data_IF_143164195722
#
_entry.id   IF_143164195722
#
_cell.length_a   1.000
_cell.length_b   1.000
_cell.length_c   1.000
_cell.angle_alpha   90.00
_cell.angle_beta   90.00
_cell.angle_gamma   90.00
#
_symmetry.space_group_name_H-M   'P 1'
#
loop_
_entity.id
_entity.type
_entity.pdbx_description
1 polymer ?
#
# COMPACT_ATOMS: atom_id res chain seq x y z
N UNK A 1 -57.76 -27.46 -10.74
CA UNK A 1 -57.18 -28.96 -9.83
C UNK A 1 -56.81 -29.64 -10.97
N UNK A 2 -55.82 -30.03 -10.88
CA UNK A 2 -55.48 -31.78 -10.93
C UNK A 2 -53.90 -31.77 -10.88
N UNK A 3 -53.51 -32.66 -10.05
CA UNK A 3 -52.38 -33.13 -9.42
C UNK A 3 -51.96 -34.36 -10.15
N UNK A 4 -51.29 -34.55 -10.25
CA UNK A 4 -50.47 -35.76 -10.29
C UNK A 4 -48.82 -35.87 -10.62
N UNK A 5 -47.85 -35.45 -10.00
CA UNK A 5 -47.12 -36.78 -8.94
C UNK A 5 -46.17 -36.72 -9.42
N UNK A 6 -45.12 -36.66 -8.75
CA UNK A 6 -43.34 -37.02 -8.87
C UNK A 6 -43.17 -38.53 -9.36
N UNK A 7 -42.28 -38.99 -9.75
CA UNK A 7 -40.95 -40.00 -9.96
C UNK A 7 -39.54 -40.06 -10.25
N UNK A 8 -38.64 -39.67 -9.49
CA UNK A 8 -37.23 -40.00 -8.89
C UNK A 8 -36.59 -39.74 -9.77
N UNK A 9 -35.28 -39.74 -9.62
CA UNK A 9 -33.73 -39.68 -10.23
C UNK A 9 -32.88 -40.99 -10.52
N UNK A 10 -32.35 -40.79 -11.74
CA UNK A 10 -30.86 -41.21 -11.68
C UNK A 10 -30.02 -40.58 -11.62
N UNK A 11 -29.12 -40.73 -10.99
CA UNK A 11 -27.44 -39.72 -11.02
C UNK A 11 -26.98 -41.05 -11.64
N UNK A 12 -26.04 -40.76 -12.53
CA UNK A 12 -24.60 -41.46 -13.36
C UNK A 12 -23.51 -40.61 -13.26
N UNK A 13 -23.16 -40.62 -12.27
CA UNK A 13 -21.35 -40.33 -12.67
C UNK A 13 -20.40 -41.13 -12.99
N UNK A 14 -19.07 -40.47 -14.04
CA UNK A 14 -18.03 -41.70 -13.93
C UNK A 14 -17.92 -41.11 -15.32
N UNK A 15 -17.11 -40.00 -16.24
CA UNK A 15 -15.50 -39.80 -16.11
C UNK A 15 -15.08 -40.16 -17.34
N UNK A 16 -14.08 -39.44 -17.80
CA UNK A 16 -12.56 -39.00 -18.49
C UNK A 16 -13.13 -40.11 -20.11
N UNK A 17 -12.95 -39.41 -21.14
CA UNK A 17 -11.52 -40.06 -21.67
C UNK A 17 -11.25 -38.23 -22.58
N UNK A 18 -9.65 -38.05 -22.10
CA UNK A 18 -8.99 -37.20 -22.54
C UNK A 18 -8.46 -37.40 -24.14
N UNK A 19 -9.30 -36.11 -24.74
CA UNK A 19 -8.53 -35.93 -26.41
C UNK A 19 -7.66 -34.34 -26.26
N UNK A 20 -6.35 -34.67 -25.86
CA UNK A 20 -5.39 -33.75 -26.10
C UNK A 20 -4.90 -33.85 -27.56
N UNK A 21 -5.51 -32.41 -28.28
CA UNK A 21 -3.87 -32.16 -29.24
C UNK A 21 -2.80 -31.49 -28.84
N UNK A 22 -2.03 -32.01 -28.87
CA UNK A 22 -0.59 -31.86 -28.57
C UNK A 22 -0.22 -30.68 -29.45
N UNK A 23 -0.69 -29.58 -29.34
CA UNK A 23 0.08 -27.87 -29.60
C UNK A 23 0.88 -27.68 -28.77
N UNK A 24 2.08 -27.62 -30.18
CA UNK A 24 3.38 -27.17 -29.84
C UNK A 24 3.54 -26.04 -28.57
N UNK A 25 4.83 -27.03 -27.60
CA UNK A 25 5.06 -25.80 -26.65
C UNK A 25 6.28 -24.44 -27.36
N UNK A 26 5.48 -23.24 -26.76
CA UNK A 26 5.89 -22.50 -26.67
C UNK A 26 6.94 -21.90 -25.91
N UNK A 27 8.11 -22.25 -25.36
CA UNK A 27 9.06 -21.88 -24.84
C UNK A 27 8.56 -20.40 -23.78
N UNK A 28 8.46 -20.85 -22.23
CA UNK A 28 8.34 -19.36 -21.54
C UNK A 28 8.02 -18.05 -21.42
N UNK A 29 6.52 -18.03 -21.64
CA UNK A 29 5.98 -16.89 -21.24
C UNK A 29 6.43 -16.55 -19.55
N UNK A 30 7.61 -16.16 -19.45
CA UNK A 30 8.05 -15.30 -18.39
C UNK A 30 7.11 -14.01 -18.11
N UNK A 31 6.47 -14.10 -17.01
CA UNK A 31 5.53 -13.16 -16.63
C UNK A 31 6.39 -11.97 -16.88
N UNK A 32 5.65 -10.93 -17.93
CA UNK A 32 6.16 -9.73 -17.97
C UNK A 32 6.21 -8.87 -16.87
N UNK A 33 7.69 -8.84 -16.57
CA UNK A 33 7.77 -7.54 -15.49
C UNK A 33 7.32 -6.23 -16.13
N UNK A 34 6.00 -5.74 -15.87
CA UNK A 34 5.48 -4.02 -16.42
C UNK A 34 6.95 -3.33 -16.69
N UNK A 35 7.00 -3.58 -18.05
CA UNK A 35 7.77 -2.55 -18.78
C UNK A 35 8.40 -1.41 -17.83
N UNK A 36 9.17 -0.81 -17.57
CA UNK A 36 9.46 0.27 -16.46
C UNK A 36 9.00 1.53 -17.68
N UNK A 37 8.09 2.21 -16.94
CA UNK A 37 7.76 3.69 -18.19
C UNK A 37 8.72 4.26 -17.58
N UNK A 38 9.34 4.86 -18.92
CA UNK A 38 10.87 5.84 -18.68
C UNK A 38 10.32 6.88 -17.75
N UNK A 39 10.50 6.74 -16.47
CA UNK A 39 10.37 7.64 -15.19
C UNK A 39 11.07 8.71 -15.25
N UNK A 40 11.08 9.88 -15.78
CA UNK A 40 11.45 10.95 -16.12
C UNK A 40 10.84 12.38 -15.10
N UNK A 41 11.03 12.05 -14.13
CA UNK A 41 11.24 13.21 -12.83
C UNK A 41 12.41 13.71 -13.05
N UNK A 42 12.69 14.97 -13.25
CA UNK A 42 14.01 16.30 -13.10
C UNK A 42 13.93 15.94 -11.59
N UNK A 43 15.33 15.33 -11.51
CA UNK A 43 16.17 15.17 -9.83
C UNK A 43 16.04 16.70 -9.31
N UNK A 44 15.17 16.97 -8.56
CA UNK A 44 15.72 18.35 -7.91
C UNK A 44 17.26 18.18 -7.05
N UNK A 45 17.81 19.18 -7.10
CA UNK A 45 18.89 18.94 -6.44
C UNK A 45 18.53 19.27 -4.57
N UNK A 46 19.03 17.50 -4.24
CA UNK A 46 18.73 17.48 -2.94
C UNK A 46 18.74 18.52 -2.04
N UNK A 47 17.77 18.79 -1.33
CA UNK A 47 18.27 19.21 0.04
C UNK A 47 19.19 19.15 1.05
N UNK A 48 19.78 20.00 2.02
CA UNK A 48 21.03 19.29 2.06
C UNK A 48 20.56 19.00 4.04
N UNK A 49 20.81 17.20 3.64
CA UNK A 49 19.78 16.57 4.40
C UNK A 49 19.30 15.37 3.84
N UNK A 50 19.25 13.95 4.26
CA UNK A 50 18.85 12.31 3.75
C UNK A 50 18.59 12.61 2.37
N UNK A 51 18.96 12.23 1.34
CA UNK A 51 18.28 11.67 0.17
C UNK A 51 17.60 10.61 0.38
N UNK A 52 16.10 10.52 -0.94
CA UNK A 52 15.34 9.78 -0.52
C UNK A 52 14.57 9.89 -2.15
N UNK A 53 14.81 8.29 -2.31
CA UNK A 53 14.53 8.05 -4.07
C UNK A 53 12.92 8.36 -4.03
N UNK A 54 12.81 9.61 -4.78
CA UNK A 54 11.59 9.61 -5.58
C UNK A 54 10.77 8.58 -6.37
N UNK A 55 12.00 7.19 -6.40
CA UNK A 55 11.34 5.97 -6.97
C UNK A 55 11.49 4.85 -6.06
N UNK A 56 10.56 3.99 -6.55
CA UNK A 56 10.66 2.19 -5.80
C UNK A 56 8.89 2.49 -5.52
N UNK A 57 8.64 1.49 -4.39
CA UNK A 57 7.79 1.17 -3.32
C UNK A 57 8.11 0.60 -2.26
N UNK A 58 6.32 0.44 -2.08
CA UNK A 58 6.27 -0.21 -0.42
C UNK A 58 5.45 -1.31 -0.16
N UNK A 59 6.04 -1.88 -0.05
CA UNK A 59 4.68 -2.86 0.63
C UNK A 59 4.31 -2.76 2.12
N UNK A 60 2.90 -2.85 2.38
CA UNK A 60 2.06 -2.81 3.56
C UNK A 60 1.78 -4.14 3.91
N UNK A 61 2.13 -5.24 5.05
CA UNK A 61 1.46 -6.01 5.71
C UNK A 61 -0.01 -5.44 6.97
N UNK A 62 -0.92 -5.95 6.52
CA UNK A 62 -1.75 -5.62 7.37
C UNK A 62 -1.87 -6.51 8.51
N UNK A 63 -1.66 -5.68 9.68
CA UNK A 63 -1.28 -6.99 11.48
C UNK A 63 -2.54 -7.70 11.34
N UNK A 64 -2.54 -8.66 12.12
CA UNK A 64 -3.14 -9.66 12.46
C UNK A 64 -4.61 -9.29 13.15
N UNK A 65 -4.01 -8.37 14.22
CA UNK A 65 -5.39 -7.73 15.08
C UNK A 65 -6.34 -6.85 14.30
N UNK A 66 -5.49 -6.25 13.07
CA UNK A 66 -6.62 -5.34 11.88
C UNK A 66 -7.48 -5.94 11.06
N UNK A 67 -6.41 -7.31 10.50
CA UNK A 67 -7.99 -8.29 9.75
C UNK A 67 -8.80 -8.75 10.72
N UNK A 68 -8.22 -9.35 11.95
CA UNK A 68 -9.70 -9.54 12.76
C UNK A 68 -10.49 -8.60 12.89
N UNK A 69 -10.09 -7.41 12.87
CA UNK A 69 -11.51 -6.55 13.21
C UNK A 69 -12.04 -6.33 11.87
N UNK A 70 -11.26 -6.14 10.58
CA UNK A 70 -12.01 -5.63 9.77
C UNK A 70 -13.09 -7.21 9.23
N UNK A 71 -12.46 -8.08 9.78
CA UNK A 71 -13.50 -9.39 9.64
C UNK A 71 -14.32 -8.94 10.35
N UNK A 72 -14.44 -9.32 11.44
CA UNK A 72 -15.48 -8.87 12.71
C UNK A 72 -16.85 -7.92 12.20
N UNK A 73 -16.41 -6.71 12.06
CA UNK A 73 -16.89 -5.47 11.29
C UNK A 73 -17.28 -5.47 9.98
N UNK A 74 -17.09 -6.75 8.93
CA UNK A 74 -17.40 -7.21 8.35
C UNK A 74 -17.12 -5.76 7.00
N UNK A 75 -15.83 -5.68 7.02
CA UNK A 75 -14.94 -4.20 6.31
C UNK A 75 -14.28 -4.92 5.13
N UNK A 76 -14.25 -4.70 4.18
CA UNK A 76 -13.23 -4.82 2.64
C UNK A 76 -12.58 -3.49 2.52
N UNK A 77 -11.78 -4.30 1.91
CA UNK A 77 -10.50 -3.28 1.47
C UNK A 77 -10.17 -3.36 0.17
N UNK A 78 -9.91 -2.40 -0.58
CA UNK A 78 -9.43 -1.72 -2.17
C UNK A 78 -8.60 -1.07 -2.15
N UNK A 79 -8.02 -1.32 -3.05
CA UNK A 79 -6.77 -0.39 -3.63
C UNK A 79 -7.24 0.42 -4.66
N UNK A 80 -7.20 1.76 -4.76
CA UNK A 80 -6.90 2.73 -5.74
C UNK A 80 -5.72 3.08 -6.56
N UNK A 81 -5.93 2.54 -7.45
CA UNK A 81 -4.35 2.84 -8.57
C UNK A 81 -3.57 3.90 -8.37
N UNK A 82 -2.81 4.06 -8.17
CA UNK A 82 -1.68 2.88 -8.72
C UNK A 82 -1.03 2.11 -7.33
N UNK A 83 -2.09 2.18 -6.38
CA UNK A 83 -2.21 0.91 -5.50
C UNK A 83 -2.29 -0.52 -5.57
N UNK A 84 -1.67 -1.77 -5.34
CA UNK A 84 -2.14 -2.85 -5.71
C UNK A 84 -2.47 -4.05 -3.93
N UNK A 85 -4.00 -3.89 -4.35
CA UNK A 85 -3.67 -5.40 -3.39
C UNK A 85 -2.86 -6.59 -3.71
N UNK A 86 -2.61 -6.78 -2.73
CA UNK A 86 -2.02 -8.50 -1.74
C UNK A 86 -3.09 -9.65 -2.84
N UNK A 87 -2.89 -10.73 -3.74
CA UNK A 87 -3.34 -11.84 -3.68
C UNK A 87 -4.54 -12.18 -2.69
N UNK A 88 -4.06 -12.74 -1.60
CA UNK A 88 -4.68 -12.58 -0.66
C UNK A 88 -5.21 -11.67 0.16
N UNK A 89 -5.30 -10.60 -0.10
CA UNK A 89 -5.90 -9.74 0.70
C UNK A 89 -5.28 -8.70 1.88
N UNK A 90 -4.27 -9.55 2.11
CA UNK A 90 -3.58 -9.07 3.81
C UNK A 90 -2.26 -8.14 3.59
N UNK A 91 -2.41 -7.24 2.51
CA UNK A 91 -1.42 -6.49 2.25
C UNK A 91 -1.64 -5.74 0.98
N UNK A 92 -0.68 -4.75 0.82
CA UNK A 92 -0.59 -4.15 -0.68
C UNK A 92 0.44 -3.13 -0.71
N UNK A 93 0.57 -3.14 -1.97
CA UNK A 93 1.66 -2.37 -2.48
C UNK A 93 1.48 -1.03 -2.99
N UNK A 94 2.42 0.07 -2.51
CA UNK A 94 2.39 1.41 -3.05
C UNK A 94 3.40 2.30 -3.47
N UNK A 95 3.61 2.55 -4.73
CA UNK A 95 4.56 3.24 -5.57
C UNK A 95 4.90 4.31 -4.93
N UNK A 96 6.18 4.53 -4.53
CA UNK A 96 6.56 5.57 -4.10
C UNK A 96 5.92 6.96 -5.71
N UNK A 97 5.85 8.03 -5.16
CA UNK A 97 5.88 9.17 -6.28
C UNK A 97 6.22 10.19 -4.98
N UNK A 98 7.33 10.62 -5.41
CA UNK A 98 7.38 12.11 -4.66
C UNK A 98 6.74 13.53 -5.38
N UNK A 99 6.11 14.40 -4.52
CA UNK A 99 5.75 15.48 -5.19
C UNK A 99 6.34 16.66 -5.37
N UNK A 100 7.71 16.79 -4.23
CA UNK A 100 9.01 17.29 -3.80
C UNK A 100 10.21 17.22 -4.61
N UNK A 101 10.53 15.96 -5.36
CA UNK A 101 11.62 15.58 -6.51
C UNK A 101 12.14 14.61 -5.13
N UNK A 102 13.65 14.68 -5.06
CA UNK A 102 14.53 13.49 -5.03
C UNK A 102 14.69 13.79 -3.44
N UNK A 103 13.61 13.63 -2.27
CA UNK A 103 13.49 14.48 -1.17
C UNK A 103 12.03 14.49 -0.40
N UNK A 104 11.80 14.63 0.42
CA UNK A 104 10.73 15.15 1.41
C UNK A 104 10.12 16.43 1.13
N UNK A 105 8.69 16.50 0.93
CA UNK A 105 8.10 17.93 1.07
C UNK A 105 8.47 18.21 2.63
N UNK A 106 7.80 19.69 2.27
CA UNK A 106 7.87 20.68 3.45
C UNK A 106 7.29 20.54 5.13
N UNK A 107 6.68 18.87 4.71
CA UNK A 107 6.22 18.76 6.10
C UNK A 107 7.24 17.58 6.36
N UNK A 108 7.95 17.07 6.26
CA UNK A 108 9.04 15.78 6.20
C UNK A 108 8.43 15.08 5.32
N UNK A 109 7.39 14.70 4.58
CA UNK A 109 6.34 13.52 4.39
C UNK A 109 7.07 12.78 3.20
N UNK A 110 6.56 11.76 2.26
CA UNK A 110 6.73 11.43 0.75
C UNK A 110 5.56 11.04 0.99
N UNK A 111 5.07 11.20 -0.73
CA UNK A 111 3.60 11.04 -1.19
C UNK A 111 3.60 9.68 -1.95
N UNK A 112 2.99 9.09 -1.60
CA UNK A 112 2.03 7.70 -2.24
C UNK A 112 1.24 8.09 -3.34
N UNK A 113 1.41 8.11 -4.64
CA UNK A 113 0.06 7.88 -5.25
C UNK A 113 -1.10 7.10 -5.47
N UNK A 114 -1.78 7.27 -4.97
CA UNK A 114 -3.37 5.97 -4.87
C UNK A 114 -3.79 6.28 -4.00
N UNK A 115 -4.81 4.94 -3.45
CA UNK A 115 -4.63 5.23 -2.15
C UNK A 115 -5.56 3.78 -1.30
N UNK A 116 -6.75 4.08 -0.49
CA UNK A 116 -7.06 2.73 -0.18
C UNK A 116 -9.03 3.12 -0.18
N UNK A 117 -9.58 2.11 -0.66
CA UNK A 117 -11.41 2.55 -0.91
C UNK A 117 -12.00 1.34 0.35
N UNK A 118 -12.49 1.52 1.57
CA UNK A 118 -13.02 0.66 2.77
C UNK A 118 -14.27 0.80 2.44
N UNK A 119 -14.81 -0.38 2.60
CA UNK A 119 -16.47 -0.55 2.30
C UNK A 119 -16.73 -0.92 4.06
N UNK A 120 -17.63 -0.69 4.59
CA UNK A 120 -18.06 -1.11 5.97
C UNK A 120 -19.41 -1.36 6.21
N UNK A 121 -19.89 -3.10 6.01
CA UNK A 121 -21.01 -3.58 5.85
C UNK A 121 -22.09 -3.28 6.42
N UNK A 122 -22.03 -3.37 7.91
CA UNK A 122 -22.82 -2.87 8.70
C UNK A 122 -23.48 -1.25 8.72
N UNK A 123 -22.65 -0.64 8.67
CA UNK A 123 -23.52 0.77 8.57
C UNK A 123 -23.28 1.53 6.66
N UNK A 124 -23.13 0.54 5.58
CA UNK A 124 -23.54 0.88 3.98
C UNK A 124 -22.20 2.00 3.81
N UNK A 125 -21.38 2.54 5.03
CA UNK A 125 -20.51 3.57 4.53
C UNK A 125 -19.35 3.38 3.26
N UNK A 126 -18.63 4.27 2.50
CA UNK A 126 -17.38 4.07 2.05
C UNK A 126 -16.46 5.17 2.40
N UNK A 127 -15.47 4.66 3.19
CA UNK A 127 -14.52 5.69 3.59
C UNK A 127 -13.52 5.70 2.49
N UNK A 128 -12.98 6.71 2.17
CA UNK A 128 -11.76 6.54 0.91
C UNK A 128 -10.66 7.36 1.36
N UNK A 129 -9.63 6.79 1.77
CA UNK A 129 -8.27 7.15 1.74
C UNK A 129 -7.60 7.31 0.35
N UNK A 130 -7.29 8.98 -0.08
CA UNK A 130 -6.57 9.69 -0.75
C UNK A 130 -5.05 10.46 -0.51
N UNK A 131 -4.74 11.11 -1.30
CA UNK A 131 -3.32 11.91 -0.93
C UNK A 131 -2.56 11.36 -0.12
N UNK A 132 -2.12 9.80 0.15
CA UNK A 132 -1.66 9.10 0.96
C UNK A 132 -0.10 9.55 0.75
N UNK A 133 0.43 9.77 2.56
CA UNK A 133 1.74 9.86 2.76
C UNK A 133 2.36 9.24 3.64
N UNK A 134 3.46 8.81 3.73
CA UNK A 134 4.71 8.69 4.98
C UNK A 134 5.12 9.72 4.98
N UNK A 135 5.27 9.94 6.65
CA UNK A 135 6.03 11.21 7.43
C UNK A 135 7.33 10.44 8.00
N UNK A 136 8.39 10.70 7.40
CA UNK A 136 9.59 10.91 8.12
C UNK A 136 9.62 10.99 9.39
N UNK A 137 9.86 12.37 9.41
CA UNK A 137 9.98 13.42 10.65
C UNK A 137 9.02 14.37 11.25
N UNK A 138 8.68 14.81 12.39
CA UNK A 138 9.21 14.57 13.60
C UNK A 138 8.66 13.10 14.00
N UNK A 139 7.17 12.92 13.81
CA UNK A 139 6.82 11.57 14.18
C UNK A 139 6.72 10.43 12.99
N UNK A 140 7.40 9.23 13.06
CA UNK A 140 6.78 8.41 11.46
C UNK A 140 5.19 8.28 11.56
N UNK A 141 4.85 8.49 10.53
CA UNK A 141 3.09 8.36 10.28
C UNK A 141 3.30 8.05 8.77
N UNK A 142 1.72 7.14 8.81
CA UNK A 142 1.10 6.99 7.50
C UNK A 142 -0.12 7.96 7.61
N UNK A 143 -0.40 8.86 6.53
CA UNK A 143 -1.79 9.95 6.98
C UNK A 143 -2.04 9.96 5.28
N UNK A 144 -3.47 10.34 5.62
CA UNK A 144 -3.87 10.29 4.06
C UNK A 144 -5.25 11.59 4.09
N UNK A 145 -5.61 12.07 3.16
CA UNK A 145 -6.87 12.78 3.37
C UNK A 145 -8.32 12.16 2.77
N UNK A 146 -9.37 12.29 3.74
CA UNK A 146 -10.47 11.62 4.01
C UNK A 146 -11.60 12.44 3.10
N UNK A 147 -12.43 10.84 2.81
CA UNK A 147 -13.86 10.88 2.31
C UNK A 147 -14.38 10.23 2.46
N UNK A 148 -16.22 10.30 2.94
CA UNK A 148 -17.23 9.34 3.34
C UNK A 148 -18.16 9.35 2.30
N UNK A 149 -18.78 8.69 1.70
CA UNK A 149 -19.49 8.76 1.04
C UNK A 149 -19.37 9.20 -0.84
N UNK A 150 -18.17 9.81 -0.97
CA UNK A 150 -17.65 10.80 -1.71
C UNK A 150 -17.58 11.89 -1.49
N UNK A 151 -18.02 12.18 -0.18
CA UNK A 151 -17.64 13.79 0.32
C UNK A 151 -16.37 14.15 0.98
N UNK A 152 -15.67 14.53 0.93
CA UNK A 152 -14.26 15.09 1.23
C UNK A 152 -14.44 15.47 2.92
N UNK A 153 -14.08 15.27 3.68
CA UNK A 153 -14.26 15.59 5.35
C UNK A 153 -12.72 15.93 5.89
N UNK A 154 -11.43 15.61 5.42
CA UNK A 154 -10.80 16.11 6.24
C UNK A 154 -9.27 16.06 5.03
N UNK A 155 -8.62 16.82 4.38
CA UNK A 155 -7.45 16.91 3.76
C UNK A 155 -6.43 16.01 4.22
N UNK A 156 -6.28 15.86 5.48
CA UNK A 156 -5.24 15.13 6.39
C UNK A 156 -5.80 14.14 7.41
N UNK A 157 -5.81 13.06 7.53
CA UNK A 157 -5.71 12.40 8.92
C UNK A 157 -4.31 11.27 9.05
N UNK A 158 -3.91 11.55 10.85
CA UNK A 158 -2.70 10.88 10.50
C UNK A 158 -3.66 9.23 11.11
N UNK A 159 -3.50 8.10 10.37
CA UNK A 159 -4.28 6.97 10.33
C UNK A 159 -3.66 5.70 11.44
N UNK A 160 -2.24 5.85 11.16
CA UNK A 160 -1.34 5.60 12.26
C UNK A 160 0.23 5.71 12.19
N UNK A 161 0.55 5.71 13.06
CA UNK A 161 1.88 6.36 13.88
C UNK A 161 3.14 4.92 14.13
N UNK A 162 4.20 5.29 14.30
CA UNK A 162 5.54 4.77 14.68
C UNK A 162 6.36 5.38 15.22
N UNK A 163 7.34 4.92 16.30
CA UNK A 163 8.52 5.50 16.78
C UNK A 163 9.58 5.55 15.93
N UNK A 164 10.49 6.66 16.15
CA UNK A 164 11.95 6.55 15.37
C UNK A 164 12.74 5.46 16.19
N UNK A 165 12.20 4.84 17.05
CA UNK A 165 13.34 3.97 17.61
C UNK A 165 13.28 2.68 16.75
N UNK A 166 11.62 2.11 16.26
CA UNK A 166 10.95 1.29 15.77
C UNK A 166 11.55 0.90 13.76
N UNK A 167 11.22 2.29 13.74
CA UNK A 167 11.58 2.40 12.23
C UNK A 167 13.69 2.13 11.81
N UNK A 168 14.26 2.78 13.15
CA UNK A 168 15.40 2.46 13.09
C UNK A 168 16.09 0.95 13.59
N UNK A 169 15.13 0.46 14.39
CA UNK A 169 15.50 -1.16 15.01
C UNK A 169 15.31 -1.82 13.13
N UNK A 170 14.64 -1.54 12.09
CA UNK A 170 14.36 -2.05 11.46
C UNK A 170 15.53 -1.25 9.93
N UNK A 171 16.29 -0.45 10.19
CA UNK A 171 16.74 0.13 9.17
C UNK A 171 18.25 -0.44 9.17
N UNK A 172 19.46 -1.58 8.38
CA UNK A 172 20.31 -2.14 7.94
C UNK A 172 21.15 -1.66 6.42
N UNK A 173 22.28 -1.07 7.16
CA UNK A 173 23.28 -0.71 5.77
C UNK A 173 23.13 -1.21 4.51
N UNK A 174 23.19 -0.85 3.53
CA UNK A 174 23.24 -1.71 2.50
C UNK A 174 24.46 -0.85 1.18
N UNK A 175 25.10 -1.66 0.36
CA UNK A 175 25.92 -0.87 -0.27
C UNK A 175 25.59 0.03 -1.09
N UNK A 176 23.98 0.06 -1.34
CA UNK A 176 23.53 0.98 -2.29
C UNK A 176 22.86 2.25 -1.21
N UNK A 177 23.29 2.51 0.06
CA UNK A 177 22.39 3.10 1.04
C UNK A 177 21.56 2.44 2.33
N UNK A 178 19.60 2.77 2.50
CA UNK A 178 19.48 2.31 3.51
C UNK A 178 18.03 1.11 3.40
N UNK A 179 18.53 -0.13 3.63
CA UNK A 179 17.08 -0.93 3.55
C UNK A 179 16.22 -1.28 5.50
N UNK A 180 15.22 -0.78 5.30
CA UNK A 180 14.43 -0.64 6.02
C UNK A 180 13.23 -1.99 6.42
N UNK A 181 13.78 -3.25 6.91
CA UNK A 181 13.23 -4.50 6.48
C UNK A 181 12.11 -4.45 6.77
N UNK A 182 11.24 -4.08 8.10
CA UNK A 182 9.61 -4.11 8.63
C UNK A 182 9.67 -2.94 9.46
N UNK A 183 8.97 -1.61 9.01
CA UNK A 183 8.26 -0.96 10.03
C UNK A 183 7.28 -1.12 10.56
N UNK A 184 6.81 -0.82 12.12
CA UNK A 184 5.69 -1.30 12.52
C UNK A 184 4.60 0.21 12.56
N UNK A 185 3.36 -0.10 12.48
CA UNK A 185 2.61 1.16 12.09
C UNK A 185 1.30 0.75 13.32
N UNK A 186 1.25 1.93 14.34
CA UNK A 186 0.13 1.55 14.92
C UNK A 186 -1.45 2.12 14.97
N UNK A 187 -2.50 2.03 14.76
CA UNK A 187 -3.58 2.87 14.79
C UNK A 187 -3.65 4.20 15.77
N UNK A 188 -3.86 5.27 14.96
CA UNK A 188 -4.02 6.37 15.96
C UNK A 188 -5.57 6.07 16.62
N UNK A 189 -5.30 6.82 18.39
CA UNK A 189 -6.88 6.85 18.32
C UNK A 189 -8.13 8.01 17.37
N UNK A 190 -7.00 9.21 16.59
CA UNK A 190 -7.99 9.94 16.04
C UNK A 190 -8.56 9.25 14.93
N UNK A 191 -7.96 8.62 14.41
CA UNK A 191 -8.03 7.16 13.32
C UNK A 191 -8.97 6.20 13.85
N UNK A 192 -9.27 5.78 15.42
CA UNK A 192 -10.09 5.07 15.53
C UNK A 192 -11.67 5.94 16.20
N UNK A 193 -11.54 6.81 16.57
CA UNK A 193 -12.69 7.86 16.80
C UNK A 193 -12.79 8.39 15.29
N UNK A 194 -12.78 8.69 14.34
CA UNK A 194 -13.23 8.86 12.90
C UNK A 194 -14.11 7.61 12.38
N UNK A 195 -13.44 6.52 12.14
CA UNK A 195 -14.13 5.36 12.11
C UNK A 195 -15.32 4.99 13.07
N UNK A 196 -15.16 5.32 14.32
CA UNK A 196 -16.15 5.08 15.20
C UNK A 196 -17.77 6.25 14.46
N UNK A 197 -17.24 7.43 14.42
CA UNK A 197 -18.05 8.59 14.35
C UNK A 197 -18.61 8.32 13.04
N UNK A 198 -18.02 7.66 11.98
CA UNK A 198 -18.01 7.36 10.49
C UNK A 198 -19.33 6.69 10.31
N UNK A 199 -19.45 5.52 11.19
CA UNK A 199 -19.58 4.21 11.10
C UNK A 199 -20.95 3.59 12.25
N UNK A 200 -20.80 4.64 13.38
CA UNK A 200 -21.00 3.56 14.51
C UNK A 200 -20.64 2.29 14.71
N UNK A 201 -19.90 1.95 14.71
CA UNK A 201 -19.47 0.36 14.50
C UNK A 201 -18.46 0.33 15.80
N UNK A 202 -17.96 -0.30 16.12
CA UNK A 202 -16.56 -0.67 16.74
C UNK A 202 -15.09 -0.38 16.64
N UNK A 203 -14.77 0.74 16.85
CA UNK A 203 -13.61 1.12 16.60
C UNK A 203 -12.61 0.04 16.14
N UNK A 204 -10.83 0.19 15.75
CA UNK A 204 -10.05 -0.29 15.84
C UNK A 204 -9.28 -0.32 17.08
N UNK A 205 -8.64 -0.70 18.11
CA UNK A 205 -8.51 -0.32 19.35
C UNK A 205 -6.92 0.33 18.97
N UNK A 206 -6.96 1.79 19.54
CA UNK A 206 -5.51 2.57 19.14
C UNK A 206 -4.80 2.05 20.16
N UNK A 207 -3.60 2.14 18.95
CA UNK A 207 -2.68 1.51 19.54
C UNK A 207 -1.98 0.03 19.12
N UNK A 208 -2.96 -0.37 18.41
CA UNK A 208 -2.94 -1.63 17.92
C UNK A 208 -2.10 -1.62 16.56
N UNK A 209 -1.77 -3.16 16.39
CA UNK A 209 -0.54 -3.06 15.18
C UNK A 209 -1.65 -2.94 13.59
N UNK A 210 -1.61 -1.29 13.06
CA UNK A 210 -2.09 -1.80 11.92
C UNK A 210 -1.60 -2.46 10.86
N UNK A 211 -0.48 -2.35 10.96
CA UNK A 211 0.79 -2.98 9.98
C UNK A 211 2.13 -3.10 10.14
N UNK A 212 2.60 -3.40 8.87
CA UNK A 212 4.15 -2.84 9.27
C UNK A 212 4.33 -2.52 7.48
N UNK A 213 5.43 -1.95 7.52
CA UNK A 213 5.64 -1.01 6.15
C UNK A 213 6.79 -1.54 5.94
N UNK A 214 7.46 -1.88 4.22
CA UNK A 214 8.82 -2.51 4.02
C UNK A 214 9.13 -1.50 2.67
N UNK A 215 9.44 -0.01 2.90
CA UNK A 215 10.04 0.86 1.63
C UNK A 215 11.45 -0.35 1.08
N UNK A 216 10.92 -0.19 -0.56
CA UNK A 216 12.25 -0.32 -1.19
C UNK A 216 12.73 0.70 -1.75
N UNK A 217 13.53 1.57 -2.16
CA UNK A 217 13.51 2.64 -2.85
C UNK A 217 15.10 2.18 -3.86
N UNK A 218 14.30 2.52 -5.34
CA UNK A 218 15.42 2.11 -6.03
C UNK A 218 16.40 3.50 -5.97
N UNK A 219 17.48 2.78 -6.46
CA UNK A 219 18.93 4.18 -6.16
C UNK A 219 18.69 4.11 -7.41
N UNK A 220 18.72 5.63 -7.81
CA UNK A 220 19.33 6.51 -9.19
C UNK A 220 20.78 6.06 -9.03
N UNK A 221 21.00 5.87 -10.16
CA UNK A 221 22.96 5.98 -10.12
C UNK A 221 23.04 7.68 -11.08
N UNK A 222 24.19 8.06 -9.96
CA UNK A 222 24.13 9.18 -9.78
C UNK A 222 24.76 9.37 -11.59
N UNK A 223 24.02 10.71 -12.20
CA UNK A 223 24.75 10.77 -13.71
C UNK A 223 26.36 11.21 -13.24
N UNK A 224 26.96 10.26 -13.52
CA UNK A 224 28.57 9.89 -13.62
C UNK A 224 29.22 11.05 -14.43
N UNK A 225 28.91 12.53 -14.06
CA UNK A 225 29.75 13.86 -14.23
C UNK A 225 30.92 13.76 -13.21
N UNK A 226 31.82 13.37 -13.29
CA UNK A 226 32.99 13.49 -12.32
C UNK A 226 33.08 15.13 -12.00
N UNK A 227 32.94 15.07 -10.71
CA UNK A 227 33.66 17.19 -10.11
C UNK A 227 34.64 17.18 -11.51
N UNK A 228 34.14 18.44 -12.06
CA UNK A 228 35.29 19.01 -12.91
C UNK A 228 35.78 19.79 -11.08
N UNK A 229 37.10 19.15 -11.75
CA UNK A 229 38.06 20.04 -10.68
C UNK A 229 38.10 21.50 -10.95
N UNK A 230 37.80 22.72 -10.19
CA UNK A 230 38.18 24.41 -10.57
C UNK A 230 39.84 24.27 -11.17
N UNK A 231 40.48 24.58 -12.66
CA UNK A 231 41.90 24.87 -12.91
C UNK A 231 41.47 25.94 -12.30
N UNK A 232 42.51 26.41 -11.60
CA UNK A 232 43.15 27.47 -10.86
C UNK A 232 43.68 28.24 -11.92
N UNK A 233 43.54 29.18 -11.69
CA UNK A 233 44.35 30.12 -12.42
C UNK A 233 45.66 30.65 -12.01
#
# INVERSE_FOLDING_TARGET
MRMHALRRLTVLAAVAALSVPLGLASPGAAAQQPTSATRTAAAAQPLPGAYISPWGDAQVEIGDETLAWMEREGITVEAISPFVMDADGRGFSMPIGSTAGDGLDSKGRIFYPGGLKIQHQGSGKTITLKSTFIRVMPTPAYSAGVSIDGKALLEEVVIAESTYSEIMAGARPSPTGFRIKKAPFYVTQEAANLFAAATGATPPRAGSLFGTLTPNFDYIPATAKPPTVPTLP
#
